data_IF_537211658977
#
_entry.id   IF_537211658977
#
_cell.length_a   1.000
_cell.length_b   1.000
_cell.length_c   1.000
_cell.angle_alpha   90.00
_cell.angle_beta   90.00
_cell.angle_gamma   90.00
#
_symmetry.space_group_name_H-M   'P 1'
#
loop_
_entity.id
_entity.type
_entity.pdbx_description
1 polymer ?
#
# COMPACT_ATOMS: atom_id res chain seq x y z
N UNK A 1 -36.23 26.06 -9.00
CA UNK A 1 -34.86 25.82 -9.25
C UNK A 1 -34.47 24.81 -7.69
N UNK A 2 -33.41 24.14 -7.69
CA UNK A 2 -32.90 22.61 -6.51
C UNK A 2 -31.91 23.41 -6.07
N UNK A 3 -32.28 24.12 -4.73
CA UNK A 3 -31.40 24.55 -3.90
C UNK A 3 -30.17 23.91 -3.59
N UNK A 4 -29.32 24.08 -3.82
CA UNK A 4 -27.86 23.39 -3.33
C UNK A 4 -27.97 23.98 -1.98
N UNK A 5 -28.45 23.18 -0.83
CA UNK A 5 -27.52 23.45 0.77
C UNK A 5 -26.52 23.48 0.28
N UNK A 6 -25.70 24.49 1.16
CA UNK A 6 -24.22 24.53 1.07
C UNK A 6 -23.62 23.28 1.59
N UNK A 7 -22.37 23.12 1.02
CA UNK A 7 -22.12 21.50 0.97
C UNK A 7 -21.51 21.28 2.51
N UNK A 8 -21.27 22.20 3.75
CA UNK A 8 -21.55 22.15 4.99
C UNK A 8 -22.81 21.62 5.60
N UNK A 9 -24.00 22.13 5.37
CA UNK A 9 -24.92 21.56 5.19
C UNK A 9 -25.20 20.00 5.27
N UNK A 10 -24.71 19.53 4.40
CA UNK A 10 -25.08 18.15 3.39
C UNK A 10 -24.63 17.41 4.27
N UNK A 11 -23.07 17.81 4.62
CA UNK A 11 -22.11 17.14 5.46
C UNK A 11 -22.34 16.78 6.89
N UNK A 12 -23.25 18.28 7.70
CA UNK A 12 -23.46 17.57 8.93
C UNK A 12 -24.85 17.36 8.97
N UNK A 13 -25.51 17.31 7.87
CA UNK A 13 -27.17 16.31 7.76
C UNK A 13 -26.97 14.68 7.50
N UNK A 14 -25.68 14.48 6.80
CA UNK A 14 -24.85 12.79 6.47
C UNK A 14 -24.60 12.58 8.08
N UNK A 15 -23.86 13.27 8.81
CA UNK A 15 -23.53 13.44 10.22
C UNK A 15 -24.18 12.93 11.35
N UNK A 16 -25.25 13.83 11.12
CA UNK A 16 -26.33 13.55 12.01
C UNK A 16 -27.16 12.51 11.81
N UNK A 17 -27.11 12.17 9.96
CA UNK A 17 -28.12 10.32 9.94
C UNK A 17 -27.18 9.37 10.64
N UNK A 18 -25.83 9.30 10.59
CA UNK A 18 -25.16 8.41 11.59
C UNK A 18 -25.03 8.22 12.97
N UNK A 19 -25.71 9.39 13.60
CA UNK A 19 -26.10 9.45 15.11
C UNK A 19 -24.81 8.87 15.70
N UNK A 20 -25.00 9.38 16.98
CA UNK A 20 -23.73 9.33 18.50
C UNK A 20 -22.81 7.82 18.09
N UNK A 21 -21.24 7.90 18.32
CA UNK A 21 -20.40 6.69 17.93
C UNK A 21 -21.39 5.55 18.89
N UNK A 22 -21.13 4.72 18.30
CA UNK A 22 -21.61 3.29 19.19
C UNK A 22 -20.62 2.95 19.90
N UNK A 23 -20.94 2.25 21.11
CA UNK A 23 -19.84 1.50 22.46
C UNK A 23 -18.83 -0.17 20.99
N UNK A 24 -19.29 -0.23 20.67
CA UNK A 24 -18.38 -1.11 19.50
C UNK A 24 -17.48 -0.46 18.91
N UNK A 25 -17.86 0.83 18.12
CA UNK A 25 -17.15 1.62 17.30
C UNK A 25 -15.83 2.22 18.36
N UNK A 26 -16.38 2.65 19.66
CA UNK A 26 -15.30 3.10 20.69
C UNK A 26 -14.38 2.43 20.54
N UNK A 27 -14.82 0.67 21.28
CA UNK A 27 -14.01 -0.03 21.75
C UNK A 27 -12.55 -0.32 20.36
N UNK A 28 -13.07 -0.31 19.05
CA UNK A 28 -12.46 -0.83 18.05
C UNK A 28 -11.65 0.51 17.45
N UNK A 29 -12.32 2.01 18.22
CA UNK A 29 -11.28 2.96 18.10
C UNK A 29 -10.43 2.95 19.39
N UNK A 30 -10.16 2.30 20.35
CA UNK A 30 -9.33 2.47 21.62
C UNK A 30 -8.84 0.90 20.79
N UNK A 31 -8.87 -0.27 21.10
CA UNK A 31 -7.82 -0.94 20.07
C UNK A 31 -7.05 -0.36 19.28
N UNK A 32 -7.59 0.60 18.15
CA UNK A 32 -6.62 0.78 16.63
C UNK A 32 -5.72 1.63 17.61
N UNK A 33 -5.84 3.12 18.22
CA UNK A 33 -5.37 4.22 18.86
C UNK A 33 -4.06 3.04 19.67
N UNK A 34 -4.26 1.93 20.35
CA UNK A 34 -3.66 1.43 21.11
C UNK A 34 -2.37 0.48 19.97
N UNK A 35 -2.81 0.17 19.04
CA UNK A 35 -1.73 -0.43 18.17
C UNK A 35 -0.94 0.87 17.12
N UNK A 36 -1.62 1.79 17.24
CA UNK A 36 -0.99 3.27 16.03
C UNK A 36 0.18 3.58 16.86
N UNK A 37 -0.59 3.60 18.65
CA UNK A 37 0.78 3.83 19.54
C UNK A 37 2.11 2.88 19.59
N UNK A 38 1.67 2.25 19.84
CA UNK A 38 2.09 0.65 19.74
C UNK A 38 3.58 1.13 18.52
N UNK A 39 2.97 1.00 17.35
CA UNK A 39 3.85 1.72 16.15
C UNK A 39 4.73 2.64 16.04
N UNK A 40 3.57 3.74 16.21
CA UNK A 40 5.00 4.96 16.75
C UNK A 40 5.98 4.79 17.64
N UNK A 41 5.89 4.11 18.95
CA UNK A 41 6.74 4.27 19.84
C UNK A 41 7.22 2.74 19.80
N UNK A 42 7.45 1.70 18.94
CA UNK A 42 8.13 0.32 18.80
C UNK A 42 9.65 0.57 19.20
N UNK A 43 10.54 1.31 18.73
CA UNK A 43 11.45 1.46 18.79
C UNK A 43 11.96 2.37 19.79
N UNK A 44 11.43 3.05 20.75
CA UNK A 44 11.25 3.55 21.66
C UNK A 44 11.55 2.45 23.36
N UNK A 45 9.92 1.99 23.15
CA UNK A 45 9.81 0.77 23.95
C UNK A 45 10.79 -0.27 23.98
N UNK A 46 11.09 -0.99 22.62
CA UNK A 46 12.09 -2.02 22.25
C UNK A 46 13.47 -1.29 23.23
N UNK A 47 13.87 -0.69 23.41
CA UNK A 47 15.15 0.38 23.73
C UNK A 47 14.68 0.72 25.68
N UNK A 48 13.69 0.65 25.81
CA UNK A 48 13.15 0.69 27.70
C UNK A 48 13.03 -0.42 28.36
N UNK A 49 12.82 -1.54 27.33
CA UNK A 49 12.74 -3.18 27.95
C UNK A 49 13.38 -3.60 26.59
N UNK A 50 14.46 -3.63 27.32
CA UNK A 50 15.76 -5.19 26.64
C UNK A 50 15.19 -6.29 26.56
N UNK A 51 14.27 -6.88 25.72
CA UNK A 51 14.33 -8.32 25.78
C UNK A 51 11.97 -8.76 25.63
N UNK A 52 11.66 -7.39 25.28
CA UNK A 52 10.28 -7.14 24.86
C UNK A 52 10.38 -7.81 23.32
N UNK A 53 11.45 -7.25 22.62
CA UNK A 53 11.53 -7.94 20.88
C UNK A 53 9.98 -7.30 19.98
N UNK A 54 9.75 -5.87 20.24
CA UNK A 54 8.13 -5.73 19.49
C UNK A 54 8.59 -5.78 18.63
N UNK A 55 7.66 -6.39 17.15
CA UNK A 55 7.94 -6.42 15.92
C UNK A 55 6.57 -5.63 15.55
N UNK A 56 6.47 -5.24 14.49
CA UNK A 56 5.23 -4.71 13.64
C UNK A 56 3.86 -5.78 14.16
N UNK A 57 4.67 -7.08 12.92
CA UNK A 57 3.89 -8.41 13.10
C UNK A 57 3.59 -8.58 14.67
N UNK A 58 3.52 -8.57 15.37
CA UNK A 58 3.73 -8.73 16.95
C UNK A 58 2.34 -7.61 17.35
N UNK A 59 2.58 -6.60 16.94
CA UNK A 59 1.54 -5.25 17.30
C UNK A 59 0.45 -5.90 16.63
N UNK A 60 0.54 -6.51 15.45
CA UNK A 60 -0.74 -6.38 14.77
C UNK A 60 -1.50 -7.60 15.04
N UNK A 61 -0.75 -8.61 15.22
CA UNK A 61 -1.34 -9.81 15.61
C UNK A 61 -1.57 -9.77 17.16
N UNK A 62 -1.39 -8.98 18.30
CA UNK A 62 -2.13 -8.85 19.79
C UNK A 62 -3.37 -7.74 19.30
N UNK A 63 -3.68 -6.74 18.09
CA UNK A 63 -4.68 -5.73 17.92
C UNK A 63 -5.60 -6.41 17.49
N UNK A 64 -5.20 -8.00 16.22
CA UNK A 64 -6.29 -8.68 15.61
C UNK A 64 -6.85 -9.22 16.56
N UNK A 65 -6.20 -10.23 17.24
CA UNK A 65 -6.52 -11.39 18.65
C UNK A 65 -7.73 -10.47 19.22
N UNK A 66 -7.07 -9.23 20.04
CA UNK A 66 -7.61 -8.55 20.56
C UNK A 66 -9.37 -8.12 20.07
N UNK A 67 -9.09 -7.75 19.07
CA UNK A 67 -10.74 -7.70 18.17
C UNK A 67 -11.78 -8.92 17.97
N UNK A 68 -10.87 -10.00 18.17
CA UNK A 68 -11.62 -11.47 18.23
C UNK A 68 -11.97 -12.02 20.18
N UNK A 69 -11.31 -11.55 20.85
CA UNK A 69 -11.01 -12.16 22.22
C UNK A 69 -12.35 -10.77 22.91
N UNK A 70 -12.24 -9.95 22.89
CA UNK A 70 -12.54 -8.63 23.67
C UNK A 70 -14.29 -9.12 23.34
N UNK A 71 -14.90 -9.61 24.15
CA UNK A 71 -16.48 -9.77 24.16
C UNK A 71 -17.31 -8.33 24.29
N UNK A 72 -17.70 -7.69 23.46
CA UNK A 72 -18.73 -6.19 23.59
C UNK A 72 -19.66 -6.93 24.63
N UNK A 73 -20.56 -7.82 24.55
CA UNK A 73 -21.56 -8.04 25.80
C UNK A 73 -20.91 -9.57 26.02
N UNK A 74 -20.59 -9.86 27.41
CA UNK A 74 -20.54 -11.68 27.97
C UNK A 74 -21.97 -12.07 27.54
N UNK A 75 -23.16 -11.15 28.40
CA UNK A 75 -23.96 -11.81 28.49
C UNK A 75 -24.71 -12.11 27.07
N UNK A 76 -24.70 -11.55 25.86
CA UNK A 76 -24.95 -11.52 24.33
C UNK A 76 -24.45 -12.62 23.76
N UNK A 77 -23.00 -13.23 24.16
CA UNK A 77 -21.93 -13.97 23.57
C UNK A 77 -21.30 -12.99 22.01
N UNK A 78 -21.64 -11.29 22.19
CA UNK A 78 -21.50 -10.52 20.78
C UNK A 78 -20.04 -9.95 21.47
N UNK A 79 -19.51 -10.22 19.97
CA UNK A 79 -17.58 -9.88 19.87
C UNK A 79 -18.06 -8.78 19.12
N UNK A 80 -16.50 -8.25 18.99
CA UNK A 80 -16.33 -6.95 18.26
C UNK A 80 -16.30 -7.27 16.79
N UNK A 81 -15.41 -8.60 16.28
CA UNK A 81 -15.72 -9.07 15.02
C UNK A 81 -15.79 -10.28 15.16
N UNK A 82 -16.49 -11.02 14.13
CA UNK A 82 -16.43 -12.59 14.16
C UNK A 82 -16.17 -13.02 13.21
N UNK A 83 -15.89 -14.71 13.04
CA UNK A 83 -15.03 -15.14 11.88
C UNK A 83 -15.31 -15.36 10.48
N UNK A 84 -16.65 -15.05 10.51
CA UNK A 84 -17.37 -14.83 9.07
C UNK A 84 -16.93 -13.51 8.41
N UNK A 85 -16.63 -12.25 9.28
CA UNK A 85 -16.04 -11.30 8.64
C UNK A 85 -14.95 -10.87 7.70
N UNK A 86 -14.06 -12.17 8.52
CA UNK A 86 -12.94 -12.76 7.82
C UNK A 86 -12.29 -12.71 6.06
N UNK A 87 -14.45 -13.49 6.02
CA UNK A 87 -14.15 -13.95 4.49
C UNK A 87 -14.05 -12.32 3.32
N UNK A 88 -14.49 -11.22 4.30
CA UNK A 88 -13.81 -9.74 3.35
C UNK A 88 -12.48 -9.68 3.05
N UNK A 89 -11.82 -9.96 4.23
CA UNK A 89 -10.14 -9.97 3.90
C UNK A 89 -9.86 -10.21 2.29
N UNK A 90 -8.72 -9.89 1.73
CA UNK A 90 -8.39 -10.07 0.56
C UNK A 90 -7.39 -11.84 1.09
N UNK A 91 -7.46 -12.52 0.76
CA UNK A 91 -6.82 -13.67 1.64
C UNK A 91 -5.93 -14.11 0.22
N UNK A 92 -6.34 -13.78 -1.12
CA UNK A 92 -5.74 -13.81 -2.55
C UNK A 92 -4.31 -13.05 -2.37
N UNK A 93 -4.07 -11.47 -1.57
CA UNK A 93 -2.85 -11.22 -1.39
C UNK A 93 -1.88 -11.86 -0.82
N UNK A 94 -2.47 -12.73 0.61
CA UNK A 94 -1.75 -12.81 1.49
C UNK A 94 -0.59 -14.37 0.94
N UNK A 95 -1.57 -14.96 -0.11
CA UNK A 95 -1.00 -16.32 -1.16
C UNK A 95 0.05 -15.65 -1.88
N UNK A 96 -0.30 -14.79 -2.74
CA UNK A 96 0.34 -13.94 -3.98
C UNK A 96 1.64 -13.41 -3.03
N UNK A 97 1.94 -12.39 -2.56
CA UNK A 97 3.23 -12.45 -1.68
C UNK A 97 3.80 -13.27 -0.97
N UNK A 98 2.96 -14.36 -0.60
CA UNK A 98 3.63 -15.86 0.22
C UNK A 98 4.73 -16.79 -1.25
N UNK A 99 3.79 -17.13 -2.08
CA UNK A 99 4.38 -17.30 -3.26
C UNK A 99 5.26 -16.82 -4.15
N UNK A 100 5.14 -15.14 -4.30
CA UNK A 100 5.81 -14.29 -5.05
C UNK A 100 7.29 -14.51 -4.69
N UNK A 101 7.50 -14.26 -3.08
CA UNK A 101 8.71 -14.44 -2.14
C UNK A 101 9.50 -15.46 -2.41
N UNK A 102 8.33 -16.79 -2.88
CA UNK A 102 9.04 -18.27 -2.83
C UNK A 102 9.70 -18.41 -4.31
N UNK A 103 8.88 -17.55 -5.23
CA UNK A 103 9.44 -17.53 -6.90
C UNK A 103 10.66 -17.18 -7.22
N UNK A 104 11.01 -15.44 -5.91
CA UNK A 104 11.97 -15.10 -6.33
C UNK A 104 13.29 -15.70 -5.29
N UNK A 105 13.07 -16.62 -4.33
CA UNK A 105 13.85 -17.45 -3.63
C UNK A 105 14.06 -18.55 -4.75
N UNK A 106 13.65 -19.33 -5.34
CA UNK A 106 13.13 -20.09 -6.66
C UNK A 106 14.57 -19.67 -7.59
N UNK A 107 13.79 -18.51 -7.97
CA UNK A 107 14.56 -18.19 -9.49
C UNK A 107 16.12 -17.92 -8.70
N UNK A 108 16.35 -17.24 -7.69
CA UNK A 108 17.85 -17.35 -7.29
C UNK A 108 18.75 -18.44 -6.93
N UNK A 109 17.56 -19.87 -5.97
CA UNK A 109 17.67 -20.86 -6.42
C UNK A 109 18.29 -21.68 -7.79
N UNK A 110 17.41 -21.52 -8.91
CA UNK A 110 17.78 -22.06 -10.11
C UNK A 110 19.13 -21.37 -10.70
N UNK A 111 19.67 -20.35 -10.00
CA UNK A 111 21.04 -19.66 -11.17
C UNK A 111 20.21 -18.85 -12.48
N UNK A 112 18.58 -18.72 -12.27
CA UNK A 112 18.55 -17.54 -13.78
C UNK A 112 18.61 -16.20 -13.31
N UNK A 113 18.34 -16.22 -12.03
CA UNK A 113 19.06 -14.49 -11.29
C UNK A 113 20.14 -14.04 -11.78
N UNK A 114 20.84 -15.04 -11.93
CA UNK A 114 22.78 -14.75 -12.07
C UNK A 114 22.81 -14.93 -13.67
N UNK A 115 22.22 -15.46 -14.20
CA UNK A 115 22.03 -15.53 -15.93
C UNK A 115 21.71 -14.20 -16.19
N UNK A 116 20.25 -13.40 -15.38
CA UNK A 116 19.99 -12.55 -15.70
C UNK A 116 20.71 -10.98 -15.41
N UNK A 117 21.44 -11.19 -14.24
CA UNK A 117 22.70 -10.67 -14.04
C UNK A 117 23.39 -10.14 -14.73
N UNK A 118 24.15 -11.21 -15.09
CA UNK A 118 25.29 -11.55 -16.05
C UNK A 118 25.06 -10.92 -17.60
N UNK A 119 23.78 -11.09 -18.07
CA UNK A 119 23.41 -10.30 -19.04
C UNK A 119 23.05 -8.79 -19.14
N UNK A 120 22.76 -8.50 -17.44
CA UNK A 120 22.25 -6.89 -17.64
C UNK A 120 23.76 -6.25 -17.18
N UNK A 121 25.13 -7.20 -16.67
CA UNK A 121 26.26 -6.71 -16.28
C UNK A 121 27.01 -6.43 -17.73
N UNK A 122 26.87 -7.57 -18.77
CA UNK A 122 27.16 -7.17 -20.22
C UNK A 122 26.84 -6.86 -20.79
N UNK A 123 25.50 -6.19 -20.67
CA UNK A 123 24.35 -4.64 -21.19
C UNK A 123 25.51 -3.64 -20.09
N UNK A 124 25.92 -2.43 -21.16
CA UNK A 124 25.90 -1.56 -20.71
C UNK A 124 24.66 -0.31 -19.78
N UNK A 125 24.25 -1.09 -19.39
CA UNK A 125 22.50 -1.02 -18.83
C UNK A 125 22.94 -0.91 -17.31
N UNK A 126 23.11 0.93 -16.65
CA UNK A 126 22.74 1.32 -15.75
C UNK A 126 21.76 0.81 -14.53
N UNK A 127 21.78 0.25 -13.74
CA UNK A 127 20.95 -0.48 -12.63
C UNK A 127 20.11 0.87 -12.77
N UNK A 128 20.53 2.08 -12.48
CA UNK A 128 19.41 3.71 -12.51
C UNK A 128 18.34 3.39 -13.70
N UNK A 129 19.10 2.76 -14.80
CA UNK A 129 17.59 3.03 -15.96
C UNK A 129 16.89 1.82 -16.01
N UNK A 130 17.33 0.48 -15.19
CA UNK A 130 16.50 -0.17 -15.05
C UNK A 130 15.26 0.02 -13.90
N UNK A 131 15.56 0.54 -13.06
CA UNK A 131 14.74 0.65 -11.88
C UNK A 131 14.00 2.15 -12.65
N UNK A 132 14.58 3.22 -12.96
CA UNK A 132 14.23 3.75 -13.88
C UNK A 132 12.35 3.29 -15.08
N UNK A 133 13.01 2.46 -15.56
CA UNK A 133 11.80 1.95 -16.54
C UNK A 133 11.22 0.45 -15.23
N UNK A 134 10.76 0.26 -14.35
CA UNK A 134 10.40 -0.09 -13.94
C UNK A 134 9.24 0.31 -12.89
N UNK A 135 9.73 1.74 -12.24
CA UNK A 135 8.43 2.84 -11.87
C UNK A 135 7.75 3.40 -12.89
N UNK A 136 8.66 3.58 -13.99
CA UNK A 136 7.66 3.97 -15.47
C UNK A 136 6.27 2.80 -15.58
N UNK A 137 6.44 1.73 -15.80
CA UNK A 137 6.08 0.77 -15.97
C UNK A 137 4.58 0.67 -15.04
N UNK A 138 5.37 -0.01 -13.72
CA UNK A 138 4.15 0.27 -12.55
C UNK A 138 3.59 1.51 -12.48
N UNK A 139 4.25 3.08 -12.87
CA UNK A 139 3.09 3.87 -12.83
C UNK A 139 2.16 3.80 -14.19
N UNK A 140 2.36 3.56 -15.02
CA UNK A 140 1.72 2.87 -16.32
C UNK A 140 0.16 2.43 -15.93
N UNK A 141 0.85 1.04 -15.53
CA UNK A 141 -0.16 -0.10 -15.08
C UNK A 141 -1.03 0.02 -13.71
N UNK A 142 -1.09 1.31 -13.30
CA UNK A 142 -2.00 1.69 -12.36
C UNK A 142 -2.99 2.57 -12.47
N UNK A 143 -2.91 2.90 -14.03
CA UNK A 143 -3.95 3.40 -14.88
C UNK A 143 -4.93 2.52 -14.96
N UNK A 144 -4.95 0.84 -15.30
CA UNK A 144 -5.43 -0.44 -15.36
C UNK A 144 -5.77 -0.99 -14.64
N UNK A 145 -4.96 -0.93 -13.61
CA UNK A 145 -5.41 -1.95 -12.41
C UNK A 145 -5.13 -1.02 -11.43
N UNK A 146 -5.95 -2.20 -10.23
CA UNK A 146 -5.97 -1.46 -8.90
C UNK A 146 -4.78 -1.22 -8.44
N UNK A 147 -4.40 -0.17 -7.58
CA UNK A 147 -2.83 -0.49 -6.82
C UNK A 147 -2.59 -1.69 -5.74
N UNK A 148 -3.69 -1.93 -5.50
CA UNK A 148 -3.44 -3.06 -4.23
C UNK A 148 -2.93 -4.33 -5.21
N UNK A 149 -4.05 -4.76 -5.82
CA UNK A 149 -3.60 -5.29 -7.55
C UNK A 149 -2.32 -6.08 -7.92
N UNK A 150 -1.82 -4.33 -8.67
CA UNK A 150 -1.19 -4.34 -8.98
C UNK A 150 0.64 -3.92 -8.61
N UNK A 151 0.57 -4.06 -6.97
CA UNK A 151 1.53 -4.63 -6.06
C UNK A 151 1.63 -5.53 -5.70
N UNK A 152 0.64 -6.23 -6.14
CA UNK A 152 0.26 -7.86 -5.20
C UNK A 152 1.24 -8.89 -6.71
N UNK A 153 0.79 -8.61 -7.98
CA UNK A 153 1.51 -9.00 -8.67
C UNK A 153 3.04 -8.64 -9.52
N UNK A 154 3.18 -7.32 -9.11
CA UNK A 154 4.40 -6.97 -9.55
C UNK A 154 5.41 -6.53 -8.23
N UNK A 155 5.25 -6.87 -7.23
CA UNK A 155 6.85 -6.50 -6.39
C UNK A 155 7.38 -8.16 -6.24
N UNK A 156 6.26 -9.04 -6.25
CA UNK A 156 7.52 -10.51 -6.53
C UNK A 156 8.51 -10.34 -7.41
N UNK A 157 8.03 -10.11 -8.56
CA UNK A 157 8.72 -9.94 -9.70
C UNK A 157 10.25 -8.76 -9.83
N UNK A 158 9.48 -7.74 -9.22
CA UNK A 158 10.60 -6.61 -9.05
C UNK A 158 11.59 -7.34 -8.25
N UNK A 159 11.24 -7.98 -6.99
CA UNK A 159 11.75 -8.51 -5.57
C UNK A 159 13.04 -9.32 -6.71
N UNK A 160 12.77 -10.05 -7.85
CA UNK A 160 13.82 -11.12 -8.29
C UNK A 160 14.42 -10.23 -8.96
N UNK A 161 14.39 -9.36 -9.71
CA UNK A 161 15.06 -8.74 -10.36
C UNK A 161 15.75 -7.80 -9.89
N UNK A 162 15.35 -7.32 -8.20
CA UNK A 162 16.49 -6.69 -7.27
C UNK A 162 17.62 -7.42 -6.53
N UNK A 163 17.11 -8.52 -5.98
CA UNK A 163 18.25 -10.06 -6.16
C UNK A 163 19.52 -10.49 -6.98
N UNK A 164 18.86 -10.44 -8.82
CA UNK A 164 19.61 -10.36 -9.64
C UNK A 164 20.74 -9.46 -10.00
N UNK A 165 20.66 -8.20 -9.88
CA UNK A 165 20.97 -7.33 -9.57
C UNK A 165 21.92 -6.89 -8.35
N UNK A 166 21.99 -7.85 -7.52
CA UNK A 166 22.59 -7.94 -6.15
C UNK A 166 22.23 -6.08 -5.78
N UNK A 167 21.22 -5.67 -5.59
CA UNK A 167 20.48 -4.43 -5.02
C UNK A 167 20.22 -4.73 -3.69
N UNK A 168 20.01 -4.11 -2.46
CA UNK A 168 19.23 -4.18 -1.42
C UNK A 168 17.56 -4.23 -2.22
N UNK A 169 16.55 -5.30 -1.92
CA UNK A 169 15.66 -5.67 -2.36
C UNK A 169 14.77 -3.94 -1.92
N UNK A 170 14.68 -3.55 -0.86
CA UNK A 170 13.62 -2.73 -0.57
C UNK A 170 14.12 -0.98 -1.09
N UNK A 171 15.45 -0.81 -1.97
CA UNK A 171 16.01 -0.05 -3.13
C UNK A 171 14.91 0.42 -3.91
N UNK A 172 14.50 -0.84 -4.64
CA UNK A 172 13.72 -1.26 -5.69
C UNK A 172 12.40 -1.07 -5.75
N UNK A 173 12.03 -1.73 -4.31
CA UNK A 173 10.57 -2.08 -4.04
C UNK A 173 10.15 -0.89 -3.70
N UNK A 174 10.42 0.09 -2.91
CA UNK A 174 10.26 1.71 -2.22
C UNK A 174 9.94 2.06 -3.57
N UNK A 175 10.48 2.89 -4.30
CA UNK A 175 9.99 3.77 -5.22
C UNK A 175 9.19 3.02 -6.19
N UNK A 176 9.48 2.42 -6.64
CA UNK A 176 8.41 1.05 -7.47
C UNK A 176 6.64 0.79 -6.85
N UNK A 177 6.65 0.85 -5.42
CA UNK A 177 5.66 0.49 -4.36
C UNK A 177 4.94 2.26 -4.46
N UNK A 178 5.54 3.14 -4.41
CA UNK A 178 5.21 4.42 -4.50
C UNK A 178 4.54 4.42 -5.76
N UNK A 179 5.01 4.27 -7.17
CA UNK A 179 4.63 4.03 -8.10
C UNK A 179 3.26 3.62 -8.79
N UNK A 180 3.16 2.79 -8.15
CA UNK A 180 1.66 2.12 -8.28
C UNK A 180 0.77 3.02 -7.19
N UNK A 181 0.84 3.66 -6.41
CA UNK A 181 -0.27 5.04 -6.08
C UNK A 181 0.04 6.00 -6.50
N UNK A 182 0.82 6.16 -7.70
CA UNK A 182 0.76 7.55 -8.63
C UNK A 182 0.13 7.42 -9.63
N UNK A 183 -1.64 7.32 -9.59
CA UNK A 183 -2.77 6.91 -10.37
C UNK A 183 -3.24 8.48 -10.56
N UNK A 184 -2.57 9.08 -11.61
CA UNK A 184 -3.56 10.62 -11.80
C UNK A 184 -4.03 10.75 -13.40
N UNK A 185 -4.16 9.87 -14.09
CA UNK A 185 -4.48 9.86 -15.61
C UNK A 185 -6.09 9.65 -15.79
N UNK A 186 -6.24 8.43 -15.42
CA UNK A 186 -7.75 7.80 -15.48
C UNK A 186 -8.61 7.83 -14.54
N UNK A 187 -9.88 8.33 -14.75
CA UNK A 187 -11.37 8.17 -12.95
C UNK A 187 -11.02 7.12 -12.63
N UNK A 188 -11.48 5.81 -13.91
CA UNK A 188 -10.88 4.27 -13.48
C UNK A 188 -10.29 3.63 -12.63
N UNK A 189 -8.87 4.57 -12.40
CA UNK A 189 -7.70 4.10 -11.77
C UNK A 189 -8.25 4.02 -10.07
N UNK A 190 -8.76 4.94 -9.80
CA UNK A 190 -9.04 5.36 -8.56
C UNK A 190 -10.29 5.48 -7.85
N UNK A 191 -10.93 5.69 -6.42
CA UNK A 191 -12.37 6.00 -6.18
C UNK A 191 -12.49 7.75 -5.94
N UNK A 192 -11.17 8.19 -5.87
CA UNK A 192 -10.83 9.55 -5.51
C UNK A 192 -11.10 10.36 -6.83
N UNK A 193 -10.45 9.71 -7.61
CA UNK A 193 -10.32 10.02 -9.58
C UNK A 193 -11.95 9.54 -9.95
N UNK A 194 -12.75 8.73 -9.81
CA UNK A 194 -14.01 8.20 -10.45
C UNK A 194 -15.28 9.69 -9.78
N UNK A 195 -14.63 9.66 -8.22
CA UNK A 195 -15.99 10.67 -7.32
C UNK A 195 -15.86 12.09 -8.65
N UNK A 196 -14.70 12.53 -8.48
CA UNK A 196 -14.30 13.95 -8.89
C UNK A 196 -15.04 13.87 -9.94
N UNK A 197 -14.65 12.53 -11.58
CA UNK A 197 -15.06 12.32 -12.41
C UNK A 197 -16.94 12.57 -12.27
N UNK A 198 -17.67 12.08 -11.92
CA UNK A 198 -18.65 11.95 -11.68
C UNK A 198 -19.57 13.02 -11.33
N UNK A 199 -18.90 14.15 -11.23
CA UNK A 199 -19.51 15.61 -10.61
C UNK A 199 -19.99 16.15 -12.18
N UNK A 200 -19.80 15.61 -13.72
CA UNK A 200 -19.52 15.79 -14.14
C UNK A 200 -19.07 17.24 -15.23
N UNK A 201 -17.77 17.67 -14.38
CA UNK A 201 -17.40 18.91 -14.90
C UNK A 201 -16.20 19.30 -15.32
N UNK A 202 -15.61 17.27 -15.08
CA UNK A 202 -14.47 17.39 -15.85
C UNK A 202 -14.46 15.82 -16.74
N UNK A 203 -13.76 16.56 -17.79
CA UNK A 203 -13.68 15.30 -19.18
C UNK A 203 -12.32 14.65 -18.79
N UNK A 204 -12.38 13.32 -19.32
CA UNK A 204 -11.41 12.09 -19.58
C UNK A 204 -10.11 13.02 -19.85
N UNK A 205 -10.01 13.56 -20.90
CA UNK A 205 -9.37 14.54 -21.89
C UNK A 205 -8.20 15.58 -20.85
N UNK A 206 -9.22 16.18 -19.86
CA UNK A 206 -8.73 17.23 -19.29
C UNK A 206 -7.74 16.35 -18.02
N UNK A 207 -8.60 15.41 -17.76
CA UNK A 207 -8.12 14.66 -16.43
C UNK A 207 -6.56 13.50 -16.54
N UNK A 208 -6.64 13.27 -17.86
CA UNK A 208 -5.36 12.58 -18.69
C UNK A 208 -4.29 13.51 -19.19
N UNK A 209 -4.73 14.44 -19.57
CA UNK A 209 -3.66 15.87 -20.04
C UNK A 209 -2.85 16.20 -18.81
N UNK A 210 -3.82 16.46 -17.56
CA UNK A 210 -3.13 17.02 -16.41
C UNK A 210 -1.78 15.58 -16.09
N UNK A 211 -2.35 14.52 -15.76
CA UNK A 211 -2.41 12.78 -15.17
C UNK A 211 -0.95 12.91 -15.17
N UNK A 212 -0.93 13.09 -17.12
CA UNK A 212 0.30 12.98 -17.69
C UNK A 212 1.68 13.79 -16.80
N UNK A 213 0.99 14.66 -16.85
CA UNK A 213 2.03 15.95 -16.19
C UNK A 213 2.53 15.65 -14.84
N UNK A 214 1.57 15.08 -14.15
CA UNK A 214 1.86 14.48 -12.87
C UNK A 214 2.57 13.60 -12.39
N UNK A 215 2.49 12.62 -13.91
CA UNK A 215 3.17 10.92 -13.85
C UNK A 215 4.50 11.48 -14.04
N UNK A 216 5.09 12.24 -15.22
CA UNK A 216 6.13 12.90 -15.19
C UNK A 216 6.91 13.57 -13.88
N UNK A 217 6.44 14.21 -13.13
CA UNK A 217 6.86 14.87 -12.01
C UNK A 217 6.90 13.53 -10.92
N UNK A 218 6.32 13.12 -10.87
CA UNK A 218 6.13 11.68 -9.96
C UNK A 218 7.52 10.89 -10.48
N UNK A 219 7.56 10.28 -11.62
CA UNK A 219 8.75 9.65 -12.35
C UNK A 219 10.34 10.22 -11.98
N UNK A 220 10.13 11.71 -12.02
CA UNK A 220 11.22 12.50 -12.02
C UNK A 220 11.61 12.30 -10.48
N UNK A 221 10.52 12.47 -9.34
CA UNK A 221 10.97 12.09 -7.75
C UNK A 221 11.48 11.52 -7.45
N UNK A 222 10.55 10.31 -8.10
CA UNK A 222 10.84 9.14 -7.76
C UNK A 222 12.27 8.35 -8.02
N UNK A 223 12.32 8.49 -9.01
CA UNK A 223 14.10 8.68 -9.18
C UNK A 223 15.05 9.09 -8.82
N UNK A 224 15.06 10.42 -8.44
CA UNK A 224 15.35 11.29 -7.26
C UNK A 224 15.37 10.73 -6.14
N UNK A 225 14.35 9.90 -5.53
CA UNK A 225 14.03 9.13 -4.29
C UNK A 225 15.46 8.33 -4.22
N UNK A 226 15.04 7.28 -5.26
CA UNK A 226 16.35 6.39 -5.47
C UNK A 226 17.45 6.32 -5.67
N UNK A 227 17.75 7.63 -6.42
CA UNK A 227 18.97 8.33 -5.95
C UNK A 227 19.59 8.53 -5.05
N UNK A 228 19.46 9.25 -4.23
CA UNK A 228 19.65 10.25 -2.80
C UNK A 228 19.12 10.14 -1.69
N UNK A 229 17.57 9.57 -1.63
CA UNK A 229 17.00 9.59 -0.46
C UNK A 229 17.12 8.31 0.48
N UNK A 230 17.09 6.88 -0.59
CA UNK A 230 17.20 5.67 -0.63
C UNK A 230 18.36 5.24 0.21
N UNK A 231 19.69 5.60 -0.61
CA UNK A 231 20.57 5.44 -0.03
C UNK A 231 21.07 5.69 1.26
N UNK A 232 20.71 7.52 1.79
CA UNK A 232 20.92 7.95 3.29
C UNK A 232 19.75 6.83 4.27
N UNK A 233 18.61 6.50 3.89
CA UNK A 233 18.12 5.75 4.76
C UNK A 233 18.33 4.47 4.95
N UNK A 234 18.94 3.71 3.91
CA UNK A 234 19.18 2.53 4.71
C UNK A 234 21.00 1.67 4.16
#
# INVERSE_FOLDING_TARGET
GIQFGTSGDVIYEELAKLGPTSPKEKRVLLIFAVAVFLWIFRTLINKLIPGLALSDTIISMIAAISLFAIPFSIRRNDFIIRWPDTQKLPWGILILFGGGLALAKGMSASGIVDVVASAIASSEISILFTVSLLIILMLFMTELMSNVALVAVLAPVVAGIAIGLEVPMLYVLIPVTIASSCAFMLPMATPPNAIVFASGYIKVHQMARVGIVLNLIAVALLILMFKFVVPLLF
#
